data_IF_688746229181
#
_entry.id   IF_688746229181
#
_cell.length_a   1.000
_cell.length_b   1.000
_cell.length_c   1.000
_cell.angle_alpha   90.00
_cell.angle_beta   90.00
_cell.angle_gamma   90.00
#
_symmetry.space_group_name_H-M   'P 1'
#
loop_
_entity.id
_entity.type
_entity.pdbx_description
1 polymer ?
#
# COMPACT_ATOMS: atom_id res chain seq x y z
N UNK A 1 -47.58 32.01 13.33
CA UNK A 1 -47.82 30.76 12.73
C UNK A 1 -47.73 31.14 11.04
N UNK A 2 -46.55 30.85 10.72
CA UNK A 2 -45.84 29.47 10.83
C UNK A 2 -43.98 29.88 9.91
N UNK A 3 -43.02 29.94 10.84
CA UNK A 3 -42.34 28.81 10.89
C UNK A 3 -41.77 28.66 9.38
N UNK A 4 -40.78 28.73 9.41
CA UNK A 4 -39.63 28.40 8.09
C UNK A 4 -38.83 26.64 9.28
N UNK A 5 -39.22 25.89 7.87
CA UNK A 5 -38.31 24.45 7.94
C UNK A 5 -38.07 24.15 7.27
N UNK A 6 -36.74 23.66 6.99
CA UNK A 6 -36.20 22.21 6.14
C UNK A 6 -36.44 22.33 4.21
N UNK A 7 -34.91 23.33 3.89
CA UNK A 7 -34.47 22.63 3.26
C UNK A 7 -33.31 21.56 3.00
N UNK A 8 -33.72 20.42 3.56
CA UNK A 8 -33.00 19.35 4.40
C UNK A 8 -33.02 17.79 3.38
N UNK A 9 -32.01 17.93 2.15
CA UNK A 9 -32.09 16.88 0.86
C UNK A 9 -31.63 17.01 0.08
N UNK A 10 -29.79 17.13 -0.79
CA UNK A 10 -29.90 16.10 -1.75
C UNK A 10 -27.87 16.56 -1.51
N UNK A 11 -26.79 15.74 -0.76
CA UNK A 11 -25.71 15.62 -1.02
C UNK A 11 -25.38 14.51 -0.22
N UNK A 12 -25.83 13.46 -0.69
CA UNK A 12 -25.47 12.06 -0.78
C UNK A 12 -24.49 11.26 -1.65
N UNK A 13 -22.98 11.01 -2.12
CA UNK A 13 -22.97 10.38 -2.64
C UNK A 13 -20.81 10.23 -2.74
N UNK A 14 -20.26 9.69 -2.64
CA UNK A 14 -18.85 9.35 -3.12
C UNK A 14 -18.25 9.28 -1.82
N UNK A 15 -18.10 8.25 -0.71
CA UNK A 15 -17.17 8.10 -0.21
C UNK A 15 -16.01 6.97 -0.58
N UNK A 16 -14.79 7.67 -1.60
CA UNK A 16 -13.83 6.64 -2.22
C UNK A 16 -12.92 6.72 -1.16
N UNK A 17 -12.06 5.55 -1.05
CA UNK A 17 -11.02 5.72 0.30
C UNK A 17 -9.88 6.42 -0.24
N UNK A 18 -9.58 7.12 0.77
CA UNK A 18 -8.49 8.35 0.49
C UNK A 18 -7.59 7.37 0.92
N UNK A 19 -6.19 7.28 0.15
CA UNK A 19 -4.71 7.30 0.39
C UNK A 19 -4.49 8.41 1.09
N UNK A 20 -4.97 9.17 2.35
CA UNK A 20 -4.97 10.61 3.06
C UNK A 20 -3.14 10.32 3.46
N UNK A 21 -2.34 11.15 2.99
CA UNK A 21 -1.22 11.19 3.35
C UNK A 21 -1.15 12.88 4.54
N UNK A 22 -1.44 13.02 5.47
CA UNK A 22 -2.11 13.69 6.10
C UNK A 22 -0.55 15.18 6.44
N UNK A 23 -0.90 16.16 5.88
CA UNK A 23 0.41 17.25 6.61
C UNK A 23 0.27 17.20 7.56
N UNK A 24 1.56 17.68 8.75
CA UNK A 24 1.54 17.65 10.17
C UNK A 24 1.80 19.19 9.93
N UNK A 25 1.23 19.59 11.28
CA UNK A 25 1.94 21.07 11.84
C UNK A 25 2.48 20.94 12.72
N UNK A 26 3.48 21.86 13.34
CA UNK A 26 4.10 21.32 14.33
C UNK A 26 3.85 22.47 15.88
N UNK A 27 3.50 22.22 16.59
CA UNK A 27 2.95 22.76 18.03
C UNK A 27 3.10 22.46 19.36
N UNK A 28 4.05 22.52 20.21
CA UNK A 28 4.15 22.27 21.95
C UNK A 28 4.16 21.20 22.72
N UNK A 29 5.51 21.09 23.00
CA UNK A 29 5.79 19.76 24.24
C UNK A 29 6.15 20.23 25.62
N UNK A 30 5.31 20.80 26.71
CA UNK A 30 5.81 20.80 27.87
C UNK A 30 6.57 18.86 29.10
N UNK A 31 7.94 19.41 28.69
CA UNK A 31 9.00 18.72 29.63
C UNK A 31 8.48 18.16 31.28
N UNK A 32 8.94 16.87 31.38
CA UNK A 32 9.54 16.57 32.25
C UNK A 32 8.90 14.91 32.88
N UNK A 33 8.79 13.94 32.83
CA UNK A 33 8.73 12.91 34.03
C UNK A 33 9.47 11.72 33.69
N UNK A 34 11.01 11.34 33.96
CA UNK A 34 11.67 10.57 33.79
C UNK A 34 10.93 9.02 34.05
N UNK A 35 10.13 8.31 33.23
CA UNK A 35 10.15 6.58 33.41
C UNK A 35 11.23 6.08 32.46
N UNK A 36 11.52 4.78 33.12
CA UNK A 36 12.33 3.78 32.27
C UNK A 36 11.53 3.25 31.15
N UNK A 37 11.47 4.51 29.66
CA UNK A 37 10.95 3.63 28.60
C UNK A 37 12.27 3.71 27.81
N UNK A 38 11.85 2.32 27.47
CA UNK A 38 12.38 2.36 26.12
C UNK A 38 12.73 3.09 25.22
N UNK A 39 13.50 3.69 24.91
CA UNK A 39 13.59 4.87 23.44
C UNK A 39 12.03 4.49 22.65
N UNK A 40 11.36 5.43 22.23
CA UNK A 40 9.92 4.77 21.62
C UNK A 40 10.67 4.28 20.14
N UNK A 41 10.04 3.32 19.76
CA UNK A 41 10.63 2.50 18.79
C UNK A 41 10.45 3.52 17.66
N UNK A 42 11.65 4.39 16.71
CA UNK A 42 11.34 4.62 15.25
C UNK A 42 9.98 4.07 14.46
N UNK A 43 9.14 4.30 14.07
CA UNK A 43 7.96 4.29 13.84
C UNK A 43 8.37 3.33 12.63
N UNK A 44 9.20 3.67 11.64
CA UNK A 44 9.42 2.68 10.66
C UNK A 44 9.91 1.05 11.71
N UNK A 45 10.58 1.12 12.23
CA UNK A 45 10.90 -0.17 13.07
C UNK A 45 9.48 -0.84 13.48
N UNK A 46 8.68 0.03 14.34
CA UNK A 46 7.68 -0.37 14.71
C UNK A 46 6.83 -1.17 13.50
N UNK A 47 6.79 -0.39 12.54
CA UNK A 47 5.79 -0.80 11.01
C UNK A 47 6.39 -2.86 10.45
N UNK A 48 8.16 -2.31 10.64
CA UNK A 48 8.26 -3.23 10.12
C UNK A 48 8.68 -4.41 11.01
N UNK A 49 8.25 -5.02 12.24
CA UNK A 49 7.83 -5.61 13.20
C UNK A 49 6.37 -5.67 13.24
N UNK A 50 5.62 -5.38 12.83
CA UNK A 50 3.90 -5.25 12.81
C UNK A 50 4.59 -6.39 11.43
N UNK A 51 4.88 -6.03 10.02
CA UNK A 51 5.29 -6.60 8.78
C UNK A 51 5.85 -7.69 9.11
N UNK A 52 7.05 -7.92 10.48
CA UNK A 52 7.59 -9.39 10.31
C UNK A 52 6.07 -10.25 11.18
N UNK A 53 5.76 -9.67 12.10
CA UNK A 53 4.75 -10.51 13.02
C UNK A 53 3.42 -11.10 12.12
N UNK A 54 3.16 -10.23 11.17
CA UNK A 54 1.79 -10.75 10.41
C UNK A 54 2.42 -11.63 9.37
N UNK A 55 3.11 -11.33 8.43
CA UNK A 55 3.86 -12.27 7.48
C UNK A 55 4.20 -13.62 8.06
N UNK A 56 5.04 -13.81 9.56
CA UNK A 56 5.54 -14.91 9.95
C UNK A 56 4.35 -15.71 10.28
N UNK A 57 2.98 -15.03 10.62
CA UNK A 57 1.87 -16.00 11.30
C UNK A 57 1.32 -16.29 9.74
N UNK A 58 1.39 -15.66 8.46
CA UNK A 58 0.80 -16.19 7.03
C UNK A 58 1.70 -17.16 6.72
N UNK A 59 2.81 -17.30 6.73
CA UNK A 59 3.53 -17.96 6.46
C UNK A 59 3.31 -19.85 7.44
N UNK A 60 3.17 -19.36 8.65
CA UNK A 60 3.38 -20.84 9.11
C UNK A 60 2.10 -21.13 9.27
N UNK A 61 0.60 -20.56 8.63
CA UNK A 61 -0.39 -21.05 8.47
C UNK A 61 -0.64 -21.68 7.12
N UNK A 62 0.58 -21.04 6.42
CA UNK A 62 0.75 -22.05 5.27
C UNK A 62 -0.13 -20.68 3.93
N UNK A 63 -0.86 -19.52 4.06
CA UNK A 63 -1.54 -19.01 3.26
C UNK A 63 -0.53 -18.35 2.03
N UNK A 64 -1.15 -18.41 1.21
CA UNK A 64 -1.00 -17.36 0.07
C UNK A 64 -0.64 -16.33 -0.06
N UNK A 65 0.61 -15.05 -0.11
CA UNK A 65 0.66 -13.76 0.43
C UNK A 65 1.76 -13.26 -0.57
N UNK A 66 1.57 -11.65 -1.03
CA UNK A 66 2.69 -10.89 -0.68
C UNK A 66 2.60 -9.59 -0.15
N UNK A 67 3.53 -9.46 0.48
CA UNK A 67 3.75 -7.93 0.89
C UNK A 67 3.49 -6.68 -0.52
N UNK A 68 3.25 -5.85 0.06
CA UNK A 68 2.54 -4.90 -1.19
C UNK A 68 2.88 -3.28 -0.14
N UNK A 69 2.65 -1.93 -1.04
CA UNK A 69 2.89 -0.80 -0.57
C UNK A 69 4.42 -0.34 0.11
N UNK A 70 4.08 0.39 1.19
CA UNK A 70 5.45 1.15 1.39
C UNK A 70 6.36 0.46 1.68
N UNK A 71 6.32 -1.03 2.52
CA UNK A 71 7.01 -1.94 2.78
C UNK A 71 7.41 -2.93 2.36
N UNK A 72 6.58 -3.32 1.21
CA UNK A 72 7.53 -4.02 -0.27
C UNK A 72 8.38 -2.82 -1.43
N UNK A 73 8.03 -1.54 -1.11
CA UNK A 73 9.10 -0.57 -1.78
C UNK A 73 10.63 -0.56 -0.88
N UNK A 74 10.69 -0.17 0.66
CA UNK A 74 11.86 -0.28 1.67
C UNK A 74 12.63 -2.08 1.56
N UNK A 75 11.50 -3.40 1.20
CA UNK A 75 12.12 -4.32 1.15
C UNK A 75 13.05 -4.30 -0.22
N UNK A 76 13.05 -4.03 -1.36
CA UNK A 76 13.38 -3.46 -3.10
C UNK A 76 14.53 -2.51 -2.06
N UNK A 77 15.15 -2.09 -1.63
CA UNK A 77 15.87 -1.31 -1.04
C UNK A 77 15.72 0.23 -1.25
N UNK A 78 14.31 0.89 -1.00
CA UNK A 78 13.62 2.16 -0.94
C UNK A 78 14.04 2.55 0.07
N UNK A 79 14.37 4.26 -0.04
CA UNK A 79 15.17 4.79 1.36
C UNK A 79 13.92 5.75 2.27
N UNK A 80 12.63 5.54 1.30
CA UNK A 80 11.41 6.35 2.05
C UNK A 80 11.37 5.90 3.68
N UNK A 81 10.90 6.79 4.06
CA UNK A 81 10.56 6.55 5.58
C UNK A 81 8.64 6.03 5.42
N UNK A 82 8.64 5.00 6.13
CA UNK A 82 7.46 4.04 6.09
C UNK A 82 6.55 5.05 6.95
N UNK A 83 5.88 5.96 6.26
CA UNK A 83 5.21 7.01 6.79
C UNK A 83 3.35 5.89 6.83
N UNK A 84 3.38 5.14 6.26
CA UNK A 84 1.81 4.27 5.88
C UNK A 84 1.96 2.79 6.65
N UNK A 85 1.01 2.62 6.69
CA UNK A 85 0.58 0.80 7.10
C UNK A 85 1.55 -0.04 6.18
N UNK A 86 0.80 -1.15 6.86
CA UNK A 86 1.46 -2.64 6.70
C UNK A 86 0.91 -3.07 5.63
N UNK A 87 1.06 -3.54 3.92
CA UNK A 87 0.19 -3.84 3.17
C UNK A 87 -0.03 -5.23 3.15
N UNK A 88 -0.32 -6.32 2.92
CA UNK A 88 -0.45 -7.67 2.20
C UNK A 88 -1.91 -7.78 1.22
N UNK A 89 -1.20 -8.82 -0.05
CA UNK A 89 -1.88 -9.22 -0.94
C UNK A 89 -2.06 -10.81 -0.53
N UNK A 90 -3.66 -10.81 -0.67
CA UNK A 90 -4.02 -11.95 -0.62
C UNK A 90 -4.83 -12.21 -1.27
N UNK A 91 -5.26 -13.67 -1.74
CA UNK A 91 -6.71 -14.45 -2.82
C UNK A 91 -7.82 -13.75 -2.18
N UNK A 92 -9.17 -13.11 -2.92
CA UNK A 92 -10.22 -12.87 -2.08
C UNK A 92 -10.80 -14.51 -2.21
N UNK A 93 -10.43 -15.63 -2.02
CA UNK A 93 -10.93 -16.68 -1.53
C UNK A 93 -10.40 -17.16 -0.09
N UNK A 94 -9.14 -16.31 0.25
CA UNK A 94 -8.34 -16.76 1.36
C UNK A 94 -8.82 -15.91 2.57
N UNK A 95 -9.68 -15.00 2.15
CA UNK A 95 -9.65 -14.06 3.15
C UNK A 95 -9.97 -14.20 4.37
N UNK A 96 -11.29 -15.42 4.22
CA UNK A 96 -11.59 -15.57 5.80
C UNK A 96 -11.29 -16.26 6.56
N UNK A 97 -10.52 -17.56 5.74
CA UNK A 97 -9.23 -17.97 6.20
C UNK A 97 -8.19 -17.35 6.75
N UNK A 98 -7.36 -16.41 6.12
CA UNK A 98 -6.17 -15.33 6.72
C UNK A 98 -7.05 -14.52 7.82
N UNK A 99 -8.52 -14.23 7.74
CA UNK A 99 -8.79 -13.38 8.80
C UNK A 99 -9.10 -14.52 10.03
N UNK A 100 -9.37 -15.65 10.14
CA UNK A 100 -9.49 -16.41 11.27
C UNK A 100 -7.79 -16.97 11.82
N UNK A 101 -7.37 -17.27 11.12
CA UNK A 101 -5.94 -17.58 11.22
C UNK A 101 -4.96 -16.21 12.07
N UNK A 102 -5.70 -14.64 11.74
CA UNK A 102 -5.19 -13.82 12.38
C UNK A 102 -5.51 -13.38 13.22
N UNK A 103 -7.01 -14.16 14.04
CA UNK A 103 -7.20 -13.87 15.31
C UNK A 103 -7.16 -15.08 16.17
N UNK A 104 -6.49 -16.02 15.68
CA UNK A 104 -6.77 -17.03 16.83
C UNK A 104 -5.13 -17.29 17.06
N UNK A 105 -4.09 -16.44 16.24
CA UNK A 105 -2.71 -15.83 16.83
C UNK A 105 -2.87 -14.20 17.37
N UNK A 106 -4.11 -13.82 18.01
CA UNK A 106 -4.42 -13.20 18.89
C UNK A 106 -4.40 -11.63 18.43
N UNK A 107 -4.29 -11.50 17.23
CA UNK A 107 -4.37 -10.08 16.49
C UNK A 107 -6.34 -9.83 16.29
N UNK A 108 -6.32 -8.43 16.84
CA UNK A 108 -7.96 -7.67 16.57
C UNK A 108 -7.84 -7.83 14.42
N UNK A 109 -8.92 -8.50 14.09
CA UNK A 109 -9.70 -8.23 12.64
C UNK A 109 -10.96 -7.91 12.43
N UNK A 110 -10.97 -6.91 11.94
CA UNK A 110 -12.36 -5.95 11.13
C UNK A 110 -12.44 -5.75 10.04
N UNK A 111 -13.73 -6.19 9.33
CA UNK A 111 -14.26 -5.83 8.11
C UNK A 111 -14.81 -3.88 7.68
N UNK A 112 -13.98 -3.51 7.42
CA UNK A 112 -14.34 -2.23 7.12
C UNK A 112 -15.12 -1.77 6.17
N UNK A 113 -16.39 -0.50 5.74
CA UNK A 113 -16.64 -0.44 4.73
C UNK A 113 -16.59 -0.85 3.54
N UNK A 114 -14.93 -0.62 3.34
CA UNK A 114 -14.38 -1.18 2.30
C UNK A 114 -14.41 -2.58 1.28
N UNK A 115 -14.81 -2.61 0.23
CA UNK A 115 -15.01 -3.98 -0.23
C UNK A 115 -14.25 -5.17 -0.99
N UNK A 116 -12.83 -4.33 -0.39
CA UNK A 116 -11.66 -4.60 -1.14
C UNK A 116 -10.22 -5.10 0.10
N UNK A 117 -10.35 -5.16 1.24
CA UNK A 117 -9.91 -5.18 1.78
C UNK A 117 -10.69 -5.81 3.27
N UNK A 118 -9.29 -6.53 4.30
CA UNK A 118 -9.52 -6.56 5.95
C UNK A 118 -8.59 -5.88 6.88
N UNK A 119 -8.81 -5.31 7.47
CA UNK A 119 -8.20 -4.55 8.69
C UNK A 119 -7.45 -5.10 9.77
N UNK A 120 -6.93 -5.12 9.97
CA UNK A 120 -5.73 -6.23 11.29
C UNK A 120 -4.90 -5.44 12.11
N UNK A 121 -5.03 -5.22 13.65
CA UNK A 121 -4.29 -4.56 14.62
C UNK A 121 -3.20 -5.32 14.81
N UNK A 122 -1.84 -4.94 14.79
CA UNK A 122 -0.48 -5.67 15.05
C UNK A 122 0.79 -4.60 15.69
N UNK A 123 0.87 -5.02 17.01
CA UNK A 123 1.74 -3.84 17.82
C UNK A 123 1.35 -2.55 17.53
N UNK A 124 0.46 -2.17 17.70
CA UNK A 124 -0.40 -0.42 17.54
C UNK A 124 -0.30 -0.06 16.46
N UNK A 125 0.28 -0.95 15.19
CA UNK A 125 0.39 -0.27 14.02
C UNK A 125 -0.86 -1.35 13.16
N UNK A 126 -1.26 -0.17 12.26
CA UNK A 126 -2.56 -1.09 11.39
C UNK A 126 -1.99 -1.62 9.96
N UNK A 127 -3.01 -3.12 9.80
CA UNK A 127 -2.43 -3.73 8.45
C UNK A 127 -3.26 -3.86 8.30
N UNK A 128 -3.11 -3.32 6.48
CA UNK A 128 -4.57 -4.09 5.47
C UNK A 128 -3.97 -5.14 4.88
N UNK A 129 -4.76 -6.20 4.91
CA UNK A 129 -5.39 -7.24 4.23
C UNK A 129 -6.10 -7.31 2.88
N UNK A 130 -5.28 -6.75 1.77
CA UNK A 130 -5.76 -6.67 0.61
C UNK A 130 -6.19 -7.59 -0.30
N UNK A 131 -7.52 -8.15 -0.84
CA UNK A 131 -7.99 -8.95 -1.99
C UNK A 131 -8.32 -8.33 -3.27
N UNK A 132 -8.44 -7.01 -3.29
CA UNK A 132 -9.27 -6.22 -4.67
C UNK A 132 -7.77 -5.34 -4.62
N UNK A 133 -6.56 -5.72 -5.51
CA UNK A 133 -5.78 -4.79 -5.15
C UNK A 133 -5.71 -3.70 -6.90
N UNK A 134 -6.12 -2.38 -6.79
CA UNK A 134 -6.08 -1.54 -7.81
C UNK A 134 -7.07 -1.97 -8.94
N UNK A 135 -8.38 -2.51 -8.18
CA UNK A 135 -9.85 -2.29 -8.37
C UNK A 135 -9.16 -4.03 -9.40
N UNK A 136 -8.81 -4.88 -9.53
CA UNK A 136 -8.49 -6.19 -9.64
C UNK A 136 -8.28 -7.32 -8.46
N UNK A 137 -9.20 -8.40 -8.61
CA UNK A 137 -8.95 -9.56 -8.03
C UNK A 137 -7.21 -10.08 -7.58
N UNK A 138 -6.83 -10.09 -6.23
CA UNK A 138 -5.49 -10.29 -6.20
C UNK A 138 -5.28 -12.10 -7.02
N UNK A 139 -4.79 -12.23 -7.90
CA UNK A 139 -4.78 -13.36 -8.57
C UNK A 139 -3.64 -14.36 -8.17
N UNK A 140 -3.35 -15.48 -8.27
CA UNK A 140 -2.70 -16.55 -8.23
C UNK A 140 -1.45 -16.14 -8.57
N UNK A 141 -1.69 -15.75 -10.24
CA UNK A 141 -0.64 -15.30 -11.48
C UNK A 141 0.17 -13.76 -10.46
N UNK A 142 -0.04 -13.21 -10.15
CA UNK A 142 0.09 -11.72 -9.14
C UNK A 142 1.40 -12.41 -8.06
N UNK A 143 0.46 -13.00 -6.84
CA UNK A 143 1.40 -13.75 -6.01
C UNK A 143 2.43 -14.31 -7.09
N UNK A 144 2.30 -15.53 -7.51
CA UNK A 144 3.63 -16.46 -7.96
C UNK A 144 4.56 -15.49 -8.56
N UNK A 145 4.45 -14.26 -8.98
CA UNK A 145 5.55 -13.54 -9.13
C UNK A 145 5.95 -12.69 -8.45
N UNK A 146 5.94 -12.72 -6.82
CA UNK A 146 6.26 -12.09 -6.14
C UNK A 146 7.91 -12.94 -5.49
N UNK A 147 8.76 -12.15 -4.89
CA UNK A 147 10.30 -11.92 -4.87
C UNK A 147 10.44 -12.76 -3.37
N UNK A 148 11.02 -13.30 -3.16
CA UNK A 148 11.31 -13.72 -1.06
C UNK A 148 12.58 -13.00 -1.46
N UNK A 149 12.23 -11.82 -0.41
CA UNK A 149 13.26 -10.66 0.64
C UNK A 149 13.06 -10.99 1.82
N UNK A 150 13.51 -10.24 2.10
CA UNK A 150 14.46 -10.19 3.72
C UNK A 150 13.86 -8.95 4.27
N UNK A 151 12.71 -9.13 5.18
CA UNK A 151 12.17 -7.69 5.52
C UNK A 151 12.05 -7.85 7.32
N UNK A 152 12.85 -6.78 7.94
CA UNK A 152 13.47 -7.26 9.22
C UNK A 152 13.88 -8.85 9.90
N UNK A 153 14.86 -9.74 9.06
CA UNK A 153 15.47 -10.20 8.64
C UNK A 153 14.38 -11.58 8.80
N UNK A 154 13.58 -11.54 8.51
CA UNK A 154 12.34 -12.62 7.58
C UNK A 154 12.47 -12.68 6.59
N UNK A 155 12.77 -13.81 5.41
CA UNK A 155 12.02 -13.63 4.28
C UNK A 155 10.52 -13.96 3.92
N UNK A 156 10.24 -13.02 3.31
CA UNK A 156 8.54 -13.70 2.84
C UNK A 156 8.35 -13.41 1.36
N UNK A 157 7.16 -13.71 0.69
CA UNK A 157 6.30 -12.97 -0.46
C UNK A 157 6.54 -11.29 -0.35
N UNK A 158 7.48 -10.55 -1.67
CA UNK A 158 7.23 -9.40 -1.92
C UNK A 158 7.09 -8.72 -2.93
N UNK A 159 5.67 -8.33 -3.81
CA UNK A 159 5.21 -7.99 -5.02
C UNK A 159 6.15 -7.40 -5.61
N UNK A 160 7.02 -8.15 -6.63
CA UNK A 160 7.80 -7.67 -7.88
C UNK A 160 7.54 -5.76 -8.03
N UNK A 161 8.84 -5.43 -8.24
CA UNK A 161 9.09 -3.96 -8.63
C UNK A 161 7.95 -3.21 -9.41
N UNK A 162 7.70 -4.57 -10.52
CA UNK A 162 6.96 -4.02 -12.14
C UNK A 162 5.31 -4.51 -11.20
N UNK A 163 4.83 -5.40 -10.73
CA UNK A 163 3.48 -5.29 -10.39
C UNK A 163 3.17 -3.85 -9.15
N UNK A 164 3.91 -3.57 -8.25
CA UNK A 164 4.00 -2.59 -7.33
C UNK A 164 3.64 -1.32 -7.97
N UNK A 165 4.13 -0.86 -9.09
CA UNK A 165 4.53 0.36 -9.72
C UNK A 165 3.59 0.26 -10.57
N UNK A 166 2.98 -0.87 -11.44
CA UNK A 166 1.75 -0.72 -12.07
C UNK A 166 0.65 -0.84 -11.28
N UNK A 167 0.61 -1.30 -9.95
CA UNK A 167 -0.63 -0.57 -9.22
C UNK A 167 -0.54 0.36 -8.32
N UNK A 168 0.57 0.91 -8.22
CA UNK A 168 0.50 2.50 -7.65
C UNK A 168 -0.16 3.54 -9.17
N UNK A 169 -0.02 3.39 -10.40
CA UNK A 169 -0.41 3.65 -11.77
C UNK A 169 -2.22 3.51 -11.76
N UNK A 170 -2.36 2.42 -11.91
CA UNK A 170 -3.67 2.11 -11.69
C UNK A 170 -4.70 2.59 -10.55
N UNK A 171 -4.16 2.92 -9.53
CA UNK A 171 -4.48 3.56 -8.71
C UNK A 171 -4.95 5.42 -8.64
N UNK A 172 -4.66 5.58 -10.17
CA UNK A 172 -4.60 7.16 -10.70
C UNK A 172 -5.98 6.96 -10.82
N UNK A 173 -6.55 8.22 -10.72
CA UNK A 173 -7.80 8.88 -11.20
C UNK A 173 -7.94 10.44 -11.49
N UNK A 174 -8.73 11.14 -12.06
CA UNK A 174 -8.87 12.44 -12.05
C UNK A 174 -9.43 13.13 -10.81
N UNK A 175 -9.69 12.34 -9.45
CA UNK A 175 -10.04 12.98 -8.24
C UNK A 175 -8.41 12.54 -7.42
N UNK A 176 -7.74 11.48 -7.83
CA UNK A 176 -6.63 11.40 -7.23
C UNK A 176 -5.54 10.77 -7.79
N UNK A 177 -4.36 12.02 -8.02
CA UNK A 177 -3.55 11.54 -8.69
C UNK A 177 -2.29 12.71 -8.34
N UNK A 178 -1.79 11.62 -7.48
CA UNK A 178 -0.01 11.97 -6.81
C UNK A 178 1.02 11.63 -7.47
N UNK A 179 1.37 12.27 -8.55
CA UNK A 179 2.92 11.73 -9.21
C UNK A 179 4.15 12.21 -7.87
N UNK A 180 4.02 12.97 -7.22
CA UNK A 180 4.83 13.47 -6.38
C UNK A 180 5.16 12.43 -5.17
N UNK A 181 4.28 11.46 -5.01
CA UNK A 181 4.47 10.45 -3.96
C UNK A 181 5.33 9.18 -4.75
N UNK A 182 4.56 9.06 -6.15
CA UNK A 182 4.94 7.67 -6.76
C UNK A 182 6.89 8.05 -7.66
N UNK A 183 6.79 9.09 -7.96
CA UNK A 183 8.35 9.74 -8.93
C UNK A 183 9.23 8.96 -7.78
N UNK A 184 9.69 9.20 -6.54
CA UNK A 184 10.67 8.53 -6.12
C UNK A 184 10.63 7.24 -5.79
N UNK A 185 9.62 6.71 -5.94
CA UNK A 185 9.80 5.45 -5.94
C UNK A 185 9.61 4.97 -7.31
N UNK A 186 9.45 5.20 -8.60
CA UNK A 186 9.73 4.82 -10.01
C UNK A 186 11.86 4.78 -10.09
N UNK A 187 11.38 6.36 -9.73
CA UNK A 187 13.23 6.44 -9.31
C UNK A 187 14.29 5.72 -8.87
N UNK A 188 13.66 4.89 -7.80
CA UNK A 188 14.97 3.72 -6.69
C UNK A 188 14.61 2.86 -7.28
N UNK A 189 13.25 2.25 -8.32
CA UNK A 189 13.00 0.57 -8.84
C UNK A 189 13.80 0.89 -10.50
N UNK A 190 13.93 1.81 -10.97
CA UNK A 190 13.93 1.85 -12.31
C UNK A 190 14.87 0.69 -12.72
N UNK A 191 15.49 0.20 -12.49
CA UNK A 191 16.33 -0.97 -12.93
C UNK A 191 16.05 -2.08 -13.03
N UNK A 192 15.23 -2.35 -11.65
CA UNK A 192 14.18 -3.58 -11.61
C UNK A 192 12.81 -3.77 -12.25
N UNK A 193 12.10 -2.84 -12.73
CA UNK A 193 11.11 -2.31 -13.46
C UNK A 193 10.97 -3.03 -15.24
N UNK A 194 10.27 -3.65 -14.97
CA UNK A 194 10.20 -4.12 -16.95
C UNK A 194 8.97 -3.07 -17.31
N UNK A 195 9.73 -1.84 -17.65
CA UNK A 195 8.79 -0.95 -18.13
C UNK A 195 7.57 -1.29 -19.26
N UNK A 196 8.32 -2.07 -20.11
CA UNK A 196 7.33 -2.37 -21.27
C UNK A 196 6.02 -2.91 -20.90
N UNK A 197 6.35 -3.63 -19.73
CA UNK A 197 5.41 -4.27 -19.09
C UNK A 197 4.22 -3.49 -18.24
N UNK A 198 4.70 -2.40 -18.00
CA UNK A 198 4.03 -1.04 -17.14
C UNK A 198 3.33 -0.55 -18.59
N UNK A 199 4.14 -0.33 -19.53
CA UNK A 199 3.22 0.15 -20.43
C UNK A 199 1.66 -0.10 -21.21
N UNK A 200 2.11 -1.56 -21.12
CA UNK A 200 1.28 -2.30 -21.53
C UNK A 200 -0.18 -2.69 -20.90
N UNK A 201 0.57 -2.69 -19.41
CA UNK A 201 -1.05 -2.76 -18.00
C UNK A 201 -1.74 -1.54 -18.37
N UNK A 202 -0.50 -0.44 -18.23
CA UNK A 202 -1.15 1.03 -18.64
C UNK A 202 -1.44 1.56 -19.53
N UNK A 203 -2.03 0.56 -20.66
CA UNK A 203 -2.16 0.89 -22.30
C UNK A 203 -3.95 1.54 -22.25
N UNK A 204 -4.06 2.84 -22.43
CA UNK A 204 -5.14 3.59 -23.01
C UNK A 204 -5.51 4.21 -21.63
N UNK A 205 -5.22 4.08 -20.42
CA UNK A 205 -5.23 5.52 -19.28
C UNK A 205 -4.50 6.50 -19.14
N UNK A 206 -5.09 7.67 -19.49
CA UNK A 206 -4.41 8.80 -19.42
C UNK A 206 -3.66 9.46 -18.65
N UNK A 207 -4.00 9.46 -17.10
CA UNK A 207 -3.39 9.50 -15.74
C UNK A 207 -1.79 8.51 -15.71
N UNK A 208 -1.93 7.20 -16.18
CA UNK A 208 -0.74 6.53 -16.11
C UNK A 208 0.15 6.95 -17.15
N UNK A 209 -0.20 7.12 -18.54
CA UNK A 209 0.02 7.43 -19.70
C UNK A 209 0.90 8.83 -19.42
N UNK A 210 0.68 9.91 -18.63
CA UNK A 210 0.85 11.58 -18.49
C UNK A 210 2.43 11.24 -17.43
N UNK A 211 2.27 10.22 -16.55
CA UNK A 211 3.19 9.98 -15.49
C UNK A 211 4.60 9.21 -16.13
N UNK A 212 4.19 8.55 -17.27
CA UNK A 212 5.07 7.83 -17.63
C UNK A 212 6.12 8.66 -18.91
N UNK A 213 4.98 9.38 -19.78
CA UNK A 213 5.61 10.43 -20.26
C UNK A 213 6.30 11.54 -19.48
N UNK A 214 6.09 11.90 -18.43
CA UNK A 214 6.83 12.54 -17.26
C UNK A 214 8.18 11.75 -16.88
N UNK A 215 8.00 10.63 -16.51
CA UNK A 215 9.49 9.90 -15.99
C UNK A 215 10.53 10.14 -17.28
N UNK A 216 10.25 9.98 -18.63
CA UNK A 216 10.28 9.88 -19.97
C UNK A 216 11.57 11.21 -19.69
N UNK A 217 10.40 12.71 -19.66
CA UNK A 217 10.91 13.66 -19.74
C UNK A 217 12.23 14.20 -18.58
N UNK A 218 12.27 13.64 -18.21
CA UNK A 218 12.99 13.86 -16.99
C UNK A 218 14.12 12.47 -16.49
N UNK A 219 13.99 12.04 -17.76
CA UNK A 219 15.32 11.03 -18.03
C UNK A 219 15.41 9.70 -16.63
N UNK A 220 14.05 9.29 -16.41
CA UNK A 220 13.88 8.47 -15.81
C UNK A 220 14.12 6.82 -15.88
N UNK A 221 13.23 7.00 -17.29
CA UNK A 221 12.91 6.28 -17.86
C UNK A 221 13.65 6.32 -19.66
N UNK A 222 13.82 5.54 -20.48
CA UNK A 222 14.16 5.47 -22.09
C UNK A 222 12.68 5.81 -22.64
N UNK A 223 12.76 6.87 -23.29
CA UNK A 223 12.12 6.65 -24.47
C UNK A 223 10.62 5.88 -24.95
N UNK A 224 9.25 6.04 -25.21
CA UNK A 224 9.14 4.85 -26.18
C UNK A 224 9.58 4.79 -27.21
N UNK A 225 10.03 3.88 -28.08
CA UNK A 225 10.31 3.29 -29.24
C UNK A 225 9.50 4.15 -30.21
N UNK A 226 9.39 4.68 -30.92
CA UNK A 226 8.26 5.09 -32.39
C UNK A 226 7.68 3.77 -33.01
N UNK A 227 6.98 3.11 -32.90
CA UNK A 227 6.92 1.99 -33.91
C UNK A 227 6.87 2.79 -35.80
N UNK A 228 7.73 2.70 -35.82
CA UNK A 228 8.53 2.78 -37.58
C UNK A 228 6.92 2.68 -38.76
#
# INVERSE_FOLDING_TARGET
MTQHADDDALDQHAGVAELRLATGDPALVPQNAVLTDSLPLDRNQAILQAAKQVGSILKRQGHPFALAGSVAVYAHGGTQNLQHDVDFCIRPEDADAVAASLREAGLSVHTPPEDWLLKAGCLGQQVDIIFVLAHEPVSSELLSRAEELSVDSVFMPVLSPTDLLSSLLAAFSEHHCDFGAVLPIARTLREKVDWDRVRRTCQDAPMPDAFLYLLERLEVIAPKEDPS
#
